data_IF_360610566027
#
_entry.id   IF_360610566027
#
_cell.length_a   1.000
_cell.length_b   1.000
_cell.length_c   1.000
_cell.angle_alpha   90.00
_cell.angle_beta   90.00
_cell.angle_gamma   90.00
#
_symmetry.space_group_name_H-M   'P 1'
#
loop_
_entity.id
_entity.type
_entity.pdbx_description
1 polymer ?
#
# COMPACT_ATOMS: atom_id res chain seq x y z
N UNK A 1 -2.37 -8.39 -2.03
CA UNK A 1 -2.86 -8.79 -1.23
C UNK A 1 -3.49 -7.35 -0.63
N UNK A 2 -2.36 -6.45 -0.20
CA UNK A 2 -3.47 -5.03 0.39
C UNK A 2 -3.75 -4.54 -0.77
N UNK A 3 -3.36 -4.36 -2.05
CA UNK A 3 -3.90 -3.53 -2.90
C UNK A 3 -5.45 -4.20 -3.48
N UNK A 4 -5.58 -5.13 -3.22
CA UNK A 4 -6.64 -6.36 -3.84
C UNK A 4 -7.75 -5.98 -2.94
N UNK A 5 -7.63 -5.77 -1.75
CA UNK A 5 -8.57 -5.20 -0.64
C UNK A 5 -9.03 -3.63 -0.81
N UNK A 6 -7.49 -2.81 -0.47
CA UNK A 6 -8.19 -1.75 -0.88
C UNK A 6 -8.59 -1.10 -1.90
N UNK A 7 -8.82 -1.70 -3.15
CA UNK A 7 -9.73 -1.94 -4.51
C UNK A 7 -10.94 -2.39 -4.84
N UNK A 8 -11.19 -3.60 -3.34
CA UNK A 8 -12.39 -3.98 -3.37
C UNK A 8 -13.74 -2.88 -2.64
N UNK A 9 -13.25 -1.72 -2.08
CA UNK A 9 -13.79 -1.02 -1.28
C UNK A 9 -13.90 0.30 -1.52
N UNK A 10 -15.11 1.07 -1.61
CA UNK A 10 -15.26 2.39 -2.74
C UNK A 10 -14.70 3.61 -1.08
N UNK A 11 -14.71 3.51 0.16
CA UNK A 11 -14.56 4.03 0.89
C UNK A 11 -13.01 4.21 0.68
N UNK A 12 -12.01 3.77 0.33
CA UNK A 12 -10.67 4.08 0.10
C UNK A 12 -10.72 4.49 -1.27
N UNK A 13 -11.23 4.95 -1.86
CA UNK A 13 -10.89 5.20 -3.36
C UNK A 13 -11.40 6.28 -3.62
N UNK A 14 -11.25 6.83 -2.70
CA UNK A 14 -11.28 8.72 -2.97
C UNK A 14 -10.19 9.75 -3.06
N UNK A 15 -10.60 10.50 -3.39
CA UNK A 15 -9.25 11.18 -3.88
C UNK A 15 -10.11 12.82 -4.41
N UNK A 16 -8.68 14.29 -4.94
CA UNK A 16 -8.91 15.47 -5.32
C UNK A 16 -8.91 14.74 -7.01
N UNK A 17 -9.49 15.75 -7.86
CA UNK A 17 -9.01 15.23 -9.55
C UNK A 17 -8.40 16.79 -9.40
N UNK A 18 -7.59 17.05 -10.63
CA UNK A 18 -6.93 18.10 -10.77
C UNK A 18 -7.63 19.41 -10.76
N UNK A 19 -9.26 19.55 -11.04
CA UNK A 19 -9.92 20.44 -10.91
C UNK A 19 -9.94 20.77 -9.30
N UNK A 20 -9.99 19.72 -8.79
CA UNK A 20 -10.32 19.94 -7.14
C UNK A 20 -11.79 19.51 -6.77
N UNK A 21 -12.12 18.89 -7.25
CA UNK A 21 -13.27 18.33 -7.46
C UNK A 21 -12.78 16.76 -6.40
N UNK A 22 -13.86 16.71 -5.59
CA UNK A 22 -13.35 15.19 -4.84
C UNK A 22 -14.49 14.30 -5.95
N UNK A 23 -13.47 13.07 -5.98
CA UNK A 23 -14.23 12.01 -6.78
C UNK A 23 -13.83 10.65 -5.98
N UNK A 24 -14.34 9.64 -7.04
CA UNK A 24 -14.38 8.19 -6.69
C UNK A 24 -14.14 7.48 -7.46
N UNK A 25 -12.62 7.16 -7.64
CA UNK A 25 -11.90 6.43 -8.65
C UNK A 25 -12.39 4.85 -8.81
N UNK A 26 -12.34 4.08 -10.22
CA UNK A 26 -12.55 2.83 -9.96
C UNK A 26 -11.66 2.25 -9.96
N UNK A 27 -10.30 2.61 -9.38
CA UNK A 27 -9.23 1.84 -8.90
C UNK A 27 -8.07 2.78 -8.64
N UNK A 28 -7.57 2.55 -7.55
CA UNK A 28 -6.15 3.31 -7.13
C UNK A 28 -4.84 2.44 -6.85
N UNK A 29 -3.84 2.92 -7.39
CA UNK A 29 -2.62 2.60 -7.43
C UNK A 29 -1.67 2.52 -6.55
N UNK A 30 -0.75 1.10 -5.59
CA UNK A 30 -0.11 1.71 -4.80
C UNK A 30 0.84 2.37 -4.93
N UNK A 31 1.55 3.66 -4.36
CA UNK A 31 2.63 4.53 -4.36
C UNK A 31 3.81 3.60 -3.44
N UNK A 32 4.93 3.38 -3.74
CA UNK A 32 5.76 2.64 -2.59
C UNK A 32 7.34 3.73 -3.15
N UNK A 33 8.04 3.42 -1.30
CA UNK A 33 9.46 3.72 -1.96
C UNK A 33 10.39 2.57 -2.04
N UNK A 34 11.53 2.47 -2.86
CA UNK A 34 12.67 2.00 -3.00
C UNK A 34 13.48 2.62 -2.05
N UNK A 35 14.27 2.24 -1.57
CA UNK A 35 15.22 2.90 -0.33
C UNK A 35 16.92 2.26 -1.30
N UNK A 36 17.63 3.15 -1.26
CA UNK A 36 18.99 3.35 -2.03
C UNK A 36 20.14 3.30 -0.60
N UNK A 37 20.76 2.21 -0.01
CA UNK A 37 21.80 2.43 0.96
C UNK A 37 22.66 2.98 0.98
N UNK A 38 22.92 3.05 -0.55
CA UNK A 38 24.71 4.09 -0.88
C UNK A 38 24.34 5.40 -0.48
N UNK A 39 23.35 5.97 -0.72
CA UNK A 39 23.11 7.82 -0.46
C UNK A 39 22.09 8.35 0.69
N UNK A 40 21.31 6.24 1.43
CA UNK A 40 20.11 6.81 2.14
C UNK A 40 19.22 7.36 2.17
N UNK A 41 18.69 7.36 0.78
CA UNK A 41 17.95 8.50 -0.03
C UNK A 41 16.56 7.35 -0.69
N UNK A 42 15.64 7.56 -1.07
CA UNK A 42 14.39 6.91 -1.85
C UNK A 42 14.14 7.49 -3.23
N UNK A 43 14.06 6.57 -3.55
CA UNK A 43 12.93 6.46 -4.91
C UNK A 43 11.49 6.63 -4.83
N UNK A 44 10.43 7.31 -5.39
CA UNK A 44 9.25 7.08 -4.99
C UNK A 44 8.68 6.44 -6.62
N UNK A 45 7.84 5.53 -6.45
CA UNK A 45 7.09 4.56 -7.64
C UNK A 45 5.80 4.31 -7.53
N UNK A 46 5.18 4.00 -8.73
CA UNK A 46 4.14 3.90 -8.60
C UNK A 46 3.67 2.50 -9.33
N UNK A 47 3.05 1.08 -9.24
CA UNK A 47 2.70 0.44 -10.24
C UNK A 47 1.46 -0.08 -10.58
N UNK A 48 0.63 0.58 -11.50
CA UNK A 48 -0.57 0.54 -12.09
C UNK A 48 -1.16 -1.21 -11.34
N UNK A 49 -2.72 -0.73 -10.48
CA UNK A 49 -3.41 -1.74 -9.86
C UNK A 49 -3.52 -2.68 -11.13
N UNK A 50 -3.43 -4.37 -10.79
CA UNK A 50 -3.99 -5.51 -11.58
C UNK A 50 -4.69 -6.04 -10.46
N UNK A 51 -5.63 -6.53 -10.76
CA UNK A 51 -6.71 -7.58 -9.95
C UNK A 51 -6.27 -9.17 -9.69
N UNK A 52 -5.06 -9.21 -10.95
CA UNK A 52 -4.28 -10.49 -10.99
C UNK A 52 -3.11 -10.26 -10.87
N UNK A 53 -2.77 -11.12 -9.81
CA UNK A 53 -1.51 -11.18 -8.84
C UNK A 53 -0.37 -11.15 -10.11
N UNK A 54 -0.33 -12.08 -11.12
CA UNK A 54 0.72 -12.68 -11.69
C UNK A 54 1.14 -11.02 -12.89
N UNK A 55 -0.14 -10.29 -13.20
CA UNK A 55 0.23 -9.65 -14.64
C UNK A 55 0.45 -8.06 -13.04
N UNK A 56 0.17 -7.49 -11.81
CA UNK A 56 0.49 -6.87 -11.22
C UNK A 56 2.19 -7.31 -10.40
N UNK A 57 2.63 -8.61 -10.52
CA UNK A 57 4.43 -8.59 -10.32
C UNK A 57 4.71 -8.65 -11.70
N UNK A 58 4.31 -8.63 -12.74
CA UNK A 58 5.37 -8.32 -13.98
C UNK A 58 5.03 -6.92 -14.10
N UNK A 59 4.35 -6.16 -14.03
CA UNK A 59 4.43 -4.65 -13.94
C UNK A 59 4.86 -3.90 -12.82
N UNK A 60 4.94 -4.85 -11.60
CA UNK A 60 6.07 -4.01 -10.50
C UNK A 60 7.31 -4.44 -10.66
N UNK A 61 7.71 -6.00 -11.50
CA UNK A 61 9.37 -5.82 -11.55
C UNK A 61 9.90 -5.41 -13.06
N UNK A 62 8.96 -4.79 -13.91
CA UNK A 62 9.46 -3.59 -14.73
C UNK A 62 9.36 -2.25 -14.30
N UNK A 63 8.37 -1.75 -13.13
CA UNK A 63 8.83 -0.44 -13.00
C UNK A 63 10.31 -0.48 -11.81
N UNK A 64 10.22 -1.41 -10.91
CA UNK A 64 11.35 -1.41 -10.52
C UNK A 64 12.76 -1.38 -11.34
N UNK A 65 12.88 -2.00 -12.48
CA UNK A 65 14.04 -2.39 -13.54
C UNK A 65 14.30 -0.96 -13.99
N UNK A 66 12.97 -0.29 -14.87
CA UNK A 66 13.03 0.78 -14.96
C UNK A 66 13.89 2.20 -14.30
N UNK A 67 13.09 2.21 -12.97
CA UNK A 67 13.41 3.01 -12.31
C UNK A 67 15.00 3.14 -11.18
N UNK A 68 15.70 1.98 -11.33
CA UNK A 68 17.01 1.49 -10.97
C UNK A 68 18.11 2.13 -11.67
N UNK A 69 18.05 1.68 -12.99
CA UNK A 69 18.66 3.02 -14.03
C UNK A 69 18.36 4.57 -13.95
N UNK A 70 17.37 5.04 -13.47
CA UNK A 70 16.98 6.42 -13.15
C UNK A 70 16.87 7.40 -12.58
N UNK A 71 16.70 6.61 -11.00
CA UNK A 71 16.60 7.08 -9.79
C UNK A 71 15.81 8.56 -9.57
N UNK A 72 15.17 8.67 -10.42
CA UNK A 72 14.31 10.26 -10.64
C UNK A 72 12.82 10.04 -10.18
N UNK A 73 12.77 11.12 -9.17
CA UNK A 73 11.50 10.73 -8.64
C UNK A 73 10.33 10.66 -9.56
N UNK A 74 9.59 10.32 -9.56
CA UNK A 74 8.21 9.92 -10.50
C UNK A 74 7.61 11.78 -10.59
N UNK A 75 7.85 12.25 -11.15
CA UNK A 75 7.64 14.10 -11.42
C UNK A 75 6.27 14.06 -11.89
N UNK A 76 5.53 12.91 -11.97
CA UNK A 76 3.97 12.79 -12.88
C UNK A 76 3.63 11.81 -11.74
N UNK A 77 3.41 11.38 -10.56
CA UNK A 77 2.49 10.81 -9.91
C UNK A 77 0.98 10.89 -10.35
N UNK A 78 0.49 9.39 -10.59
CA UNK A 78 -1.25 9.73 -10.68
C UNK A 78 -2.28 10.01 -9.62
N UNK A 79 -3.05 10.55 -9.65
CA UNK A 79 -3.95 10.77 -8.91
C UNK A 79 -4.21 10.06 -8.43
N UNK A 80 -4.88 8.71 -8.66
CA UNK A 80 -5.56 7.82 -8.50
C UNK A 80 -4.76 6.76 -7.58
N UNK A 81 -4.23 6.89 -6.28
CA UNK A 81 -2.94 5.98 -5.61
C UNK A 81 -2.81 6.11 -3.73
N UNK A 82 -2.55 5.21 -3.76
CA UNK A 82 -2.37 5.42 -2.21
C UNK A 82 -1.41 4.94 -1.94
N UNK A 83 -0.95 5.35 -0.50
CA UNK A 83 1.06 5.08 -0.26
C UNK A 83 1.30 3.77 1.04
N UNK A 84 2.23 3.55 0.19
CA UNK A 84 2.60 1.88 0.54
C UNK A 84 4.07 2.42 1.31
N UNK A 85 4.55 2.22 2.92
CA UNK A 85 5.61 1.84 3.00
C UNK A 85 5.97 1.11 3.88
N UNK A 86 7.21 0.62 4.33
CA UNK A 86 8.01 -0.87 4.42
C UNK A 86 8.88 -0.40 5.41
N UNK A 87 9.13 -0.58 7.23
CA UNK A 87 10.33 -0.55 7.97
C UNK A 87 10.57 -1.64 8.40
N UNK A 88 11.35 -2.02 7.31
CA UNK A 88 12.21 -3.60 7.50
C UNK A 88 12.94 -3.70 8.59
N UNK A 89 13.58 -2.30 9.16
CA UNK A 89 14.76 -2.17 10.26
C UNK A 89 14.14 -2.40 11.64
N UNK A 90 12.67 -1.82 11.67
CA UNK A 90 12.07 -2.50 13.22
C UNK A 90 11.03 -2.98 13.32
N UNK A 91 10.72 -3.28 14.60
CA UNK A 91 9.00 -3.60 14.87
C UNK A 91 8.55 -2.55 15.69
N UNK A 92 7.35 -2.49 15.44
CA UNK A 92 7.01 -1.68 16.21
C UNK A 92 5.23 -2.09 16.61
N UNK A 93 4.81 -1.65 17.66
CA UNK A 93 3.59 -1.91 18.36
C UNK A 93 2.84 -0.92 17.88
N UNK A 94 2.88 0.27 18.01
CA UNK A 94 2.18 1.82 17.34
C UNK A 94 2.89 2.54 15.93
N UNK A 95 2.76 2.64 15.06
CA UNK A 95 3.18 3.45 13.83
C UNK A 95 2.03 4.86 13.84
N UNK A 96 2.03 5.63 13.56
CA UNK A 96 1.43 7.03 13.01
C UNK A 96 1.82 7.51 11.92
N UNK A 97 1.50 7.92 10.97
CA UNK A 97 1.82 8.89 10.20
C UNK A 97 0.50 10.24 9.55
N UNK A 98 0.94 11.44 10.33
CA UNK A 98 0.29 12.30 9.72
C UNK A 98 0.75 13.20 8.69
N UNK A 99 0.16 13.21 8.04
CA UNK A 99 0.21 13.91 6.38
C UNK A 99 -0.18 15.46 6.64
N UNK A 100 0.37 15.99 6.11
CA UNK A 100 0.24 17.56 6.74
C UNK A 100 0.02 18.57 5.14
N UNK A 101 -1.50 18.33 5.33
CA UNK A 101 -1.99 19.01 3.35
C UNK A 101 -3.02 19.72 3.90
N UNK A 102 -3.34 20.12 5.47
CA UNK A 102 -4.66 20.91 5.08
C UNK A 102 -5.87 19.54 5.62
N UNK A 103 -5.45 18.71 5.57
CA UNK A 103 -6.77 17.64 6.18
C UNK A 103 -7.04 17.59 4.41
N UNK A 104 -6.82 17.33 3.49
CA UNK A 104 -7.08 16.80 1.95
C UNK A 104 -6.83 15.44 1.33
N UNK A 105 -5.45 14.96 1.91
CA UNK A 105 -4.96 13.59 1.48
C UNK A 105 -6.35 12.51 1.98
N UNK A 106 -6.81 11.90 1.42
CA UNK A 106 -8.01 11.10 1.85
C UNK A 106 -7.72 10.14 1.74
N UNK A 107 -6.58 9.53 0.70
CA UNK A 107 -5.92 8.03 -0.04
C UNK A 107 -5.72 7.30 1.21
N UNK A 108 -5.89 6.10 1.47
CA UNK A 108 -5.05 5.09 2.82
C UNK A 108 -3.45 5.52 2.97
N UNK A 109 -2.58 5.49 3.44
CA UNK A 109 -1.20 5.03 4.16
C UNK A 109 -1.42 4.22 5.14
N UNK A 110 -0.82 3.21 4.26
CA UNK A 110 -0.33 1.68 4.57
C UNK A 110 1.30 1.54 4.88
N UNK A 111 1.54 0.94 5.92
CA UNK A 111 2.41 0.86 6.57
C UNK A 111 3.17 -0.44 7.11
N UNK A 112 3.89 -1.62 6.69
CA UNK A 112 4.44 -2.66 7.67
C UNK A 112 5.76 -2.79 8.23
N UNK A 113 5.78 -3.59 9.34
CA UNK A 113 7.09 -3.53 9.66
C UNK A 113 7.81 -4.45 9.49
N UNK A 114 9.30 -4.63 10.25
CA UNK A 114 10.02 -5.55 10.56
C UNK A 114 9.09 -6.93 10.92
N UNK A 115 9.17 -8.29 9.93
CA UNK A 115 8.48 -9.51 10.65
C UNK A 115 9.17 -10.39 11.48
N UNK A 116 8.87 -10.79 12.22
CA UNK A 116 9.36 -11.84 13.06
C UNK A 116 8.79 -13.76 12.90
N UNK A 117 9.87 -14.56 13.68
CA UNK A 117 8.72 -15.46 13.81
C UNK A 117 8.34 -15.69 15.02
N UNK A 118 7.15 -16.07 15.21
CA UNK A 118 6.15 -16.33 16.40
C UNK A 118 5.33 -17.56 16.39
N UNK A 119 5.76 -18.47 17.49
CA UNK A 119 4.52 -19.55 17.36
C UNK A 119 4.78 -20.36 15.94
N UNK A 120 6.02 -20.05 15.04
CA UNK A 120 5.57 -20.48 14.15
C UNK A 120 5.04 -20.30 12.63
N UNK A 121 5.07 -19.46 13.31
CA UNK A 121 4.23 -18.24 12.11
C UNK A 121 5.22 -16.72 11.94
N UNK A 122 5.16 -16.50 10.90
CA UNK A 122 5.66 -14.89 10.52
C UNK A 122 4.70 -14.01 10.93
N UNK A 123 4.96 -12.89 11.40
CA UNK A 123 4.14 -12.06 11.84
C UNK A 123 4.79 -10.81 11.49
N UNK A 124 3.92 -9.81 11.35
CA UNK A 124 4.44 -8.54 10.97
C UNK A 124 3.59 -7.80 11.08
N UNK A 125 4.04 -6.46 11.49
CA UNK A 125 2.90 -5.25 11.96
C UNK A 125 2.76 -4.43 10.61
N UNK A 126 1.25 -4.40 10.74
CA UNK A 126 0.17 -3.47 9.47
C UNK A 126 0.01 -2.48 10.08
N UNK A 127 -0.20 -1.20 9.66
CA UNK A 127 -1.01 -0.11 9.78
C UNK A 127 -1.70 0.42 8.73
N UNK A 128 -2.47 1.10 9.17
CA UNK A 128 -3.13 1.98 7.96
C UNK A 128 -3.92 3.01 9.10
N UNK A 129 -3.38 4.56 8.28
CA UNK A 129 -4.16 5.86 8.38
C UNK A 129 -4.79 5.97 7.30
N UNK A 130 -6.18 6.56 7.50
CA UNK A 130 -6.62 7.42 6.72
C UNK A 130 -7.67 8.32 7.09
N UNK A 131 -8.03 8.91 6.30
CA UNK A 131 -9.01 10.56 6.49
C UNK A 131 -10.45 9.80 7.04
N UNK A 132 -10.99 10.06 8.19
CA UNK A 132 -12.11 10.13 8.97
C UNK A 132 -13.55 10.15 8.19
N UNK A 133 -13.25 11.68 7.52
CA UNK A 133 -14.31 11.94 6.03
C UNK A 133 -14.55 10.31 5.45
N UNK A 134 -13.78 9.72 5.21
CA UNK A 134 -14.32 8.83 4.34
C UNK A 134 -14.18 7.24 4.47
N UNK A 135 -13.10 7.18 5.83
CA UNK A 135 -13.46 5.62 6.34
C UNK A 135 -14.01 6.06 8.29
N UNK A 136 -14.21 5.01 8.44
CA UNK A 136 -14.25 4.29 10.09
C UNK A 136 -13.82 3.06 10.75
N UNK A 137 -13.45 3.38 11.95
CA UNK A 137 -13.03 2.23 12.46
C UNK A 137 -13.64 0.39 12.11
N UNK A 138 -14.90 0.80 11.65
CA UNK A 138 -15.95 -0.36 11.36
C UNK A 138 -14.57 -0.89 9.85
N UNK A 139 -14.69 0.13 9.00
CA UNK A 139 -13.91 0.12 7.52
C UNK A 139 -12.49 -0.19 7.77
N UNK A 140 -12.01 0.31 8.34
CA UNK A 140 -10.61 -0.61 9.21
C UNK A 140 -10.29 -1.72 9.48
N UNK A 141 -11.29 -2.05 10.25
CA UNK A 141 -11.54 -3.38 11.21
C UNK A 141 -11.82 -4.48 9.86
N UNK A 142 -12.68 -4.18 8.83
CA UNK A 142 -12.90 -5.08 7.74
C UNK A 142 -11.95 -5.34 6.97
N UNK A 143 -10.96 -4.24 6.39
CA UNK A 143 -9.97 -4.34 6.09
C UNK A 143 -8.98 -5.61 6.00
N UNK A 144 -8.59 -5.08 7.93
CA UNK A 144 -7.53 -5.76 8.21
C UNK A 144 -7.97 -7.65 8.14
N UNK A 145 -9.49 -7.81 8.63
CA UNK A 145 -9.60 -9.17 8.36
C UNK A 145 -9.86 -9.29 7.39
N UNK A 146 -10.18 -9.00 6.03
CA UNK A 146 -9.98 -9.31 4.93
C UNK A 146 -8.68 -9.92 4.34
N UNK A 147 -7.63 -8.55 4.37
CA UNK A 147 -5.83 -9.03 4.12
C UNK A 147 -5.65 -10.01 5.15
N UNK A 148 -6.03 -10.47 6.26
CA UNK A 148 -5.54 -11.51 6.82
C UNK A 148 -6.44 -13.21 6.70
N UNK A 149 -7.49 -13.17 5.85
CA UNK A 149 -8.02 -14.18 5.32
C UNK A 149 -7.56 -14.36 3.86
N UNK A 150 -7.27 -13.70 3.28
CA UNK A 150 -6.56 -13.43 1.89
C UNK A 150 -5.30 -14.08 1.95
N UNK A 151 -4.08 -13.59 3.45
CA UNK A 151 -3.27 -14.44 3.59
C UNK A 151 -3.39 -16.03 3.93
N UNK A 152 -4.23 -16.37 4.88
CA UNK A 152 -4.54 -17.06 5.15
C UNK A 152 -4.88 -18.24 3.64
N UNK A 153 -5.64 -18.04 3.11
CA UNK A 153 -5.97 -18.30 1.77
C UNK A 153 -4.50 -18.72 0.88
N UNK A 154 -3.72 -18.10 0.92
CA UNK A 154 -2.74 -18.40 0.19
C UNK A 154 -1.75 -19.37 0.86
N UNK A 155 -1.91 -19.75 1.90
CA UNK A 155 -1.01 -20.71 2.64
C UNK A 155 -1.85 -21.78 2.51
N UNK A 156 -2.91 -21.63 2.47
CA UNK A 156 -3.66 -23.30 2.24
C UNK A 156 -3.56 -23.77 1.14
N UNK A 157 -3.11 -23.21 0.34
CA UNK A 157 -2.69 -24.15 -1.58
C UNK A 157 -1.63 -24.93 -1.16
N UNK A 158 -1.02 -24.64 -0.37
CA UNK A 158 0.60 -25.69 -0.34
C UNK A 158 0.54 -27.18 0.26
N UNK A 159 -0.84 -27.45 0.55
CA UNK A 159 -1.04 -28.38 1.75
C UNK A 159 -1.07 -29.72 0.75
N UNK A 160 -1.01 -29.81 -0.63
CA UNK A 160 -1.02 -31.31 -1.35
C UNK A 160 0.07 -31.35 -2.75
N UNK A 161 1.30 -31.31 -2.21
CA UNK A 161 2.50 -31.67 -2.60
C UNK A 161 3.24 -32.65 -1.84
#
# INVERSE_FOLDING_TARGET
IVSKVVNTHDEFKYSWNDTGDLIKWNFISPSYTEFHKEDENFTKLVTEFSDDIFEFSERFMVDKEKHEADRAFVENQPLNFFDVSCLPWVKYSHFDVHVFDEGKFLAPVITWGKYEMSHGRYMMPLTMNIHHAVADGFHLCRFFNEVQELINTLDGGNKDV
#
